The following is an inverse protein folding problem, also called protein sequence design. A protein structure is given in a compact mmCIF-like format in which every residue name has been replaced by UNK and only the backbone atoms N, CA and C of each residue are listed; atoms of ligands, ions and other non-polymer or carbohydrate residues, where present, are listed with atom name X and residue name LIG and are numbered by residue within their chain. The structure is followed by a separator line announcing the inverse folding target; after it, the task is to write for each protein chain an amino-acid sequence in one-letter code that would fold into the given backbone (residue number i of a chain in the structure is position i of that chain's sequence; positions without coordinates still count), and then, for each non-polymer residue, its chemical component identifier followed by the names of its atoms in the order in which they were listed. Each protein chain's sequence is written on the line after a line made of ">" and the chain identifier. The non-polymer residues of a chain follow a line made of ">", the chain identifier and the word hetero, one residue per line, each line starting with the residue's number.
data_IF_837272763489
#
_entry.id   IF_837272763489
#
_cell.length_a   1.000
_cell.length_b   1.000
_cell.length_c   1.000
_cell.angle_alpha   90.00
_cell.angle_beta   90.00
_cell.angle_gamma   90.00
#
_symmetry.space_group_name_H-M   'P 1'
#
loop_
_entity.id
_entity.type
_entity.pdbx_description
1 polymer ?
#
# COMPACT_ATOMS: atom_id res chain seq x y z
N UNK A 1 26.64 21.06 35.80
CA UNK A 1 27.56 21.34 34.45
C UNK A 1 26.87 22.49 33.72
N UNK A 2 27.26 23.68 33.16
CA UNK A 2 26.51 24.17 32.59
C UNK A 2 26.49 23.69 30.80
N UNK A 3 25.52 23.89 30.20
CA UNK A 3 25.22 23.13 29.01
C UNK A 3 26.18 23.78 28.24
N UNK A 4 27.15 23.23 27.19
CA UNK A 4 27.86 23.85 26.44
C UNK A 4 26.80 25.00 25.47
N UNK A 5 27.17 25.94 25.11
CA UNK A 5 26.32 26.70 24.19
C UNK A 5 25.94 26.35 22.63
N UNK A 6 26.37 25.28 22.25
CA UNK A 6 26.41 24.40 21.23
C UNK A 6 24.96 23.82 21.30
N UNK A 7 24.92 23.16 22.66
CA UNK A 7 23.74 22.34 22.83
C UNK A 7 22.42 23.27 22.97
N UNK A 8 22.71 24.02 23.53
CA UNK A 8 22.01 25.20 23.99
C UNK A 8 21.51 25.57 22.53
N UNK A 9 21.94 26.22 21.79
CA UNK A 9 21.68 26.76 20.06
C UNK A 9 20.83 25.25 19.43
N UNK A 10 21.87 24.15 19.65
CA UNK A 10 20.77 22.66 18.81
C UNK A 10 19.55 22.38 19.24
N UNK A 11 19.02 22.33 20.70
CA UNK A 11 18.24 22.79 20.96
C UNK A 11 16.90 23.94 20.95
N UNK A 12 17.52 24.60 20.91
CA UNK A 12 16.85 26.09 20.35
C UNK A 12 16.31 25.71 19.13
N UNK A 13 17.22 25.47 18.21
CA UNK A 13 16.61 25.37 16.79
C UNK A 13 15.58 23.80 16.13
N UNK A 14 16.07 23.09 17.09
CA UNK A 14 15.25 21.59 16.83
C UNK A 14 13.39 22.54 17.43
N UNK A 15 13.45 22.97 18.40
CA UNK A 15 12.16 23.35 19.25
C UNK A 15 11.80 24.21 18.33
N UNK A 16 12.27 25.65 17.54
CA UNK A 16 11.83 26.35 16.43
C UNK A 16 11.27 25.17 15.61
N UNK A 17 11.62 24.36 14.74
CA UNK A 17 11.95 23.96 13.32
C UNK A 17 10.86 22.66 14.00
N UNK A 18 11.02 22.41 15.17
CA UNK A 18 9.46 21.52 15.64
C UNK A 18 7.80 21.71 15.53
N UNK A 19 8.41 23.53 16.52
CA UNK A 19 6.71 24.41 16.34
C UNK A 19 6.46 24.65 15.14
N UNK A 20 7.44 25.04 13.96
CA UNK A 20 7.07 25.62 12.40
C UNK A 20 6.50 24.23 12.46
N UNK A 21 7.04 22.92 12.46
CA UNK A 21 5.87 21.74 11.77
C UNK A 21 4.94 21.11 12.49
N UNK A 22 4.93 21.88 13.45
CA UNK A 22 3.40 21.66 14.38
C UNK A 22 2.41 22.70 14.24
N UNK A 23 2.88 23.96 13.47
CA UNK A 23 2.05 24.91 13.30
C UNK A 23 0.92 25.23 12.25
N UNK A 24 -0.36 24.48 12.70
CA UNK A 24 -1.65 24.78 11.40
C UNK A 24 -1.26 25.91 10.42
N UNK A 25 -1.59 25.40 9.42
CA UNK A 25 -1.16 26.24 8.08
C UNK A 25 -2.78 26.80 7.86
N UNK A 26 -3.18 27.66 8.38
CA UNK A 26 -4.01 28.84 7.98
C UNK A 26 -2.94 29.88 6.99
N UNK A 27 -3.21 30.56 6.27
CA UNK A 27 -2.43 31.25 5.09
C UNK A 27 -1.66 32.19 6.11
N UNK A 28 -0.72 31.63 6.11
CA UNK A 28 0.95 32.47 7.22
C UNK A 28 1.13 32.98 6.08
N UNK A 29 1.31 33.93 5.52
CA UNK A 29 1.77 34.82 4.53
C UNK A 29 2.99 35.77 4.54
N UNK A 30 3.70 34.99 5.70
CA UNK A 30 5.67 35.96 6.44
C UNK A 30 6.13 35.20 5.30
N UNK A 31 7.04 36.09 4.64
CA UNK A 31 7.75 35.34 3.45
C UNK A 31 9.25 34.63 4.67
N UNK A 32 9.36 34.51 5.63
CA UNK A 32 10.71 34.09 6.48
C UNK A 32 9.90 33.05 7.10
N UNK A 33 8.66 32.75 7.04
CA UNK A 33 8.08 31.40 7.37
C UNK A 33 7.86 30.47 6.29
N UNK A 34 7.51 31.40 4.87
CA UNK A 34 8.21 30.18 3.65
C UNK A 34 9.51 29.76 3.65
N UNK A 35 10.57 30.60 3.56
CA UNK A 35 11.45 30.18 3.56
C UNK A 35 12.12 28.85 4.31
N UNK A 36 11.73 28.97 5.58
CA UNK A 36 12.05 28.40 6.91
C UNK A 36 11.09 26.62 6.33
N UNK A 37 10.30 26.51 5.69
CA UNK A 37 9.06 25.64 5.60
C UNK A 37 9.62 24.85 4.42
N UNK A 38 10.93 25.91 3.40
CA UNK A 38 11.23 24.70 2.52
C UNK A 38 12.16 23.98 2.57
N UNK A 39 12.97 24.39 3.85
CA UNK A 39 14.20 23.29 4.56
C UNK A 39 13.83 22.04 4.90
N UNK A 40 11.61 21.96 5.61
CA UNK A 40 11.41 21.25 6.01
C UNK A 40 10.82 20.32 5.33
N UNK A 41 11.26 19.11 4.64
CA UNK A 41 10.32 17.81 3.78
C UNK A 41 9.33 18.19 4.16
N UNK A 42 7.98 17.47 3.14
CA UNK A 42 7.10 17.99 3.24
C UNK A 42 6.46 16.51 3.52
N UNK A 43 6.05 16.18 4.68
CA UNK A 43 5.63 15.04 5.04
C UNK A 43 3.88 15.16 4.53
N UNK A 44 3.57 15.97 3.55
CA UNK A 44 2.77 15.75 3.41
C UNK A 44 2.12 14.91 2.46
N UNK A 45 2.53 13.27 2.32
CA UNK A 45 1.99 12.47 1.50
C UNK A 45 0.95 12.03 2.19
N UNK A 46 0.35 12.23 3.44
CA UNK A 46 -0.45 11.86 4.05
C UNK A 46 -2.44 12.75 4.21
N UNK A 47 -2.14 13.53 3.25
CA UNK A 47 -3.21 14.73 3.53
C UNK A 47 -4.31 14.18 2.74
N UNK A 48 -4.14 13.21 1.61
CA UNK A 48 -5.43 12.96 0.91
C UNK A 48 -5.79 11.46 1.59
N UNK A 49 -6.71 11.00 1.91
CA UNK A 49 -6.95 9.46 2.48
C UNK A 49 -7.77 8.79 1.06
N UNK A 50 -7.05 8.48 0.24
CA UNK A 50 -6.74 7.69 -0.75
C UNK A 50 -7.70 6.38 -0.25
N UNK A 51 -8.73 5.77 -1.55
CA UNK A 51 -9.11 4.68 -1.54
C UNK A 51 -8.38 3.71 -1.60
N UNK A 52 -8.11 2.92 -0.43
CA UNK A 52 -6.83 1.60 -0.16
C UNK A 52 -7.89 0.39 -1.28
N UNK A 53 -6.95 -0.53 -2.05
CA UNK A 53 -7.44 -1.61 -2.82
C UNK A 53 -6.90 -2.79 -1.97
N UNK A 54 -8.13 -3.18 -1.69
CA UNK A 54 -8.17 -4.35 -1.21
C UNK A 54 -7.97 -5.80 -2.11
N UNK A 55 -6.79 -6.54 -1.69
CA UNK A 55 -6.29 -7.97 -2.46
C UNK A 55 -7.40 -8.88 -1.66
N UNK A 56 -8.27 -9.69 -2.16
CA UNK A 56 -8.72 -11.23 -1.72
C UNK A 56 -8.54 -11.89 -2.53
N UNK A 57 -8.49 -13.48 -1.45
CA UNK A 57 -8.35 -14.66 -2.72
C UNK A 57 -9.18 -15.83 -2.33
N UNK A 58 -9.18 -16.65 -2.95
CA UNK A 58 -9.54 -18.21 -2.84
C UNK A 58 -8.99 -19.20 -3.33
N UNK A 59 -8.71 -20.28 -2.98
CA UNK A 59 -8.21 -21.23 -3.22
C UNK A 59 -9.46 -22.52 -3.49
N UNK A 60 -8.57 -23.41 -4.08
CA UNK A 60 -9.28 -24.71 -4.43
C UNK A 60 -8.53 -25.59 -4.85
N UNK A 61 -8.19 -27.18 -4.18
CA UNK A 61 -8.09 -28.14 -4.75
C UNK A 61 -8.56 -28.53 -5.83
N UNK A 62 -7.76 -29.35 -6.55
CA UNK A 62 -8.50 -30.30 -8.12
C UNK A 62 -9.46 -31.10 -7.55
N UNK A 63 -10.28 -30.31 -8.25
CA UNK A 63 -11.85 -31.14 -8.81
C UNK A 63 -12.79 -30.67 -7.49
N UNK A 64 -12.11 -29.88 -6.85
CA UNK A 64 -12.71 -28.96 -5.33
C UNK A 64 -13.62 -27.78 -5.54
N UNK A 65 -14.48 -27.48 -5.28
CA UNK A 65 -15.28 -26.16 -5.25
C UNK A 65 -14.12 -24.90 -4.56
N UNK A 66 -13.98 -23.78 -4.77
CA UNK A 66 -13.58 -22.74 -4.46
C UNK A 66 -13.77 -22.60 -2.89
N UNK A 67 -12.96 -22.62 -1.97
CA UNK A 67 -13.64 -22.12 -0.68
C UNK A 67 -14.07 -20.24 -0.47
N UNK A 68 -13.80 -19.93 0.76
CA UNK A 68 -14.17 -18.55 0.47
C UNK A 68 -13.23 -17.29 0.26
N UNK A 69 -13.66 -16.62 -0.05
CA UNK A 69 -13.00 -15.25 -0.43
C UNK A 69 -12.37 -14.71 1.21
N UNK A 70 -10.94 -14.56 1.11
CA UNK A 70 -9.85 -14.00 2.00
C UNK A 70 -9.40 -12.93 1.82
N UNK A 71 -8.61 -12.44 2.99
CA UNK A 71 -7.69 -10.64 2.80
C UNK A 71 -6.21 -12.01 2.60
N UNK A 72 -5.58 -11.23 1.70
CA UNK A 72 -4.53 -11.58 1.72
C UNK A 72 -3.31 -11.09 2.00
N UNK A 73 -3.36 -9.76 2.19
CA UNK A 73 -2.31 -8.71 2.57
C UNK A 73 -2.35 -8.13 4.32
N UNK A 74 -1.29 -8.72 5.12
CA UNK A 74 -1.93 -8.62 6.83
C UNK A 74 -1.58 -7.37 7.27
N UNK A 75 -2.20 -7.24 7.72
CA UNK A 75 -2.57 -5.88 8.62
C UNK A 75 -1.50 -5.51 9.78
N UNK A 76 -0.25 -4.61 9.34
CA UNK A 76 1.04 -4.21 10.22
C UNK A 76 0.78 -3.63 11.30
N UNK A 77 1.29 -4.39 12.62
CA UNK A 77 1.44 -4.11 14.02
C UNK A 77 2.07 -2.26 13.76
N UNK A 78 1.18 -1.46 14.78
CA UNK A 78 1.65 -0.01 14.97
C UNK A 78 2.83 -0.15 15.93
N UNK A 79 3.90 0.51 16.43
CA UNK A 79 4.74 1.22 17.46
C UNK A 79 5.27 2.23 17.40
N UNK A 80 6.09 3.07 18.26
CA UNK A 80 6.58 3.90 18.33
C UNK A 80 8.24 4.07 17.45
N UNK A 81 8.92 2.57 17.33
CA UNK A 81 9.79 2.51 17.02
C UNK A 81 9.63 2.50 15.35
N UNK A 82 8.30 1.93 14.86
CA UNK A 82 8.04 2.29 13.32
C UNK A 82 7.96 4.05 12.98
N UNK A 83 8.18 5.00 13.61
CA UNK A 83 8.13 6.22 13.13
C UNK A 83 9.62 5.81 12.27
N UNK A 84 10.71 5.04 12.90
CA UNK A 84 12.13 5.79 12.06
C UNK A 84 12.22 3.96 11.31
N UNK A 85 11.90 3.26 11.64
CA UNK A 85 11.59 1.67 10.87
C UNK A 85 10.96 0.93 10.87
N UNK A 86 10.11 1.04 9.80
CA UNK A 86 8.66 0.77 9.19
C UNK A 86 9.00 -0.11 8.34
N UNK A 87 9.73 -1.22 7.99
CA UNK A 87 10.07 -2.24 7.04
C UNK A 87 8.53 -3.12 6.48
N UNK A 88 7.67 -3.30 7.27
CA UNK A 88 5.90 -3.89 7.45
C UNK A 88 5.31 -2.99 6.76
N UNK A 89 4.81 -1.88 7.35
CA UNK A 89 4.80 -0.51 6.36
C UNK A 89 4.98 -0.46 5.32
N UNK A 90 6.32 -0.49 4.56
CA UNK A 90 6.87 -0.18 3.73
C UNK A 90 6.47 -1.14 2.77
N UNK A 91 6.54 -2.52 2.98
CA UNK A 91 6.30 -3.87 2.26
C UNK A 91 4.82 -3.44 1.94
N UNK A 92 4.03 -3.33 3.07
CA UNK A 92 2.48 -3.23 2.52
C UNK A 92 2.06 -1.78 1.61
N UNK A 93 3.17 -0.80 1.32
CA UNK A 93 2.59 0.38 0.39
C UNK A 93 3.07 -0.03 -0.64
N UNK A 94 4.22 -0.59 -1.07
CA UNK A 94 4.99 -1.03 -1.92
C UNK A 94 4.08 -2.35 -2.48
N UNK A 95 3.12 -2.69 -1.84
CA UNK A 95 2.16 -4.22 -2.25
C UNK A 95 0.85 -3.13 -3.26
N UNK A 96 0.56 -2.37 -2.17
CA UNK A 96 -0.71 -1.45 -2.65
C UNK A 96 -0.31 -0.95 -3.82
N UNK A 97 0.87 -0.07 -4.25
CA UNK A 97 0.95 0.61 -5.14
C UNK A 97 1.12 -1.00 -6.60
N UNK A 98 1.70 -1.23 -6.30
CA UNK A 98 1.18 -2.83 -6.99
C UNK A 98 0.18 -2.88 -7.82
N UNK A 99 -0.94 -2.99 -6.54
CA UNK A 99 -2.62 -3.08 -6.99
C UNK A 99 -2.86 -2.15 -7.94
N UNK A 100 -2.70 -0.75 -7.56
CA UNK A 100 -2.95 0.58 -8.43
C UNK A 100 -2.79 0.28 -9.40
N UNK A 101 -1.26 -0.02 -9.82
CA UNK A 101 -0.68 0.25 -11.32
C UNK A 101 -1.27 -1.17 -11.76
N UNK A 102 -1.80 -2.32 -10.90
CA UNK A 102 -2.37 -3.58 -12.03
C UNK A 102 -3.72 -2.82 -12.59
N UNK A 103 -4.44 -2.22 -11.74
CA UNK A 103 -5.88 -1.18 -11.91
C UNK A 103 -5.70 -0.19 -13.35
N UNK A 104 -4.56 0.46 -12.80
CA UNK A 104 -4.00 1.22 -14.24
C UNK A 104 -3.64 0.77 -15.53
N UNK A 105 -3.00 -0.41 -15.29
CA UNK A 105 -2.98 -0.91 -17.08
C UNK A 105 -3.69 -1.63 -17.08
N UNK A 106 -5.01 -2.12 -16.26
CA UNK A 106 -6.01 -2.86 -16.92
C UNK A 106 -7.25 -1.83 -17.49
N UNK A 107 -7.38 -0.76 -16.80
CA UNK A 107 -8.18 0.52 -17.33
C UNK A 107 -8.00 1.16 -18.58
N UNK A 108 -6.64 0.44 -18.69
CA UNK A 108 -5.56 1.66 -20.18
C UNK A 108 -5.45 0.06 -20.98
N UNK A 109 -6.01 -0.87 -21.06
CA UNK A 109 -6.07 -2.85 -21.54
C UNK A 109 -7.45 -2.11 -22.26
N UNK A 110 -7.39 -2.30 -23.84
CA UNK A 110 -8.34 -2.74 -24.87
C UNK A 110 -8.73 -4.29 -24.76
N UNK A 111 -9.95 -4.44 -24.49
CA UNK A 111 -11.34 -5.45 -24.53
C UNK A 111 -10.58 -6.69 -25.50
N UNK A 112 -10.87 -5.76 -26.94
CA UNK A 112 -9.85 -6.39 -28.30
C UNK A 112 -8.68 -6.86 -28.67
N UNK A 113 -7.75 -6.21 -27.67
CA UNK A 113 -6.02 -7.08 -27.82
C UNK A 113 -5.89 -8.26 -27.17
N UNK A 114 -5.68 -9.46 -27.95
CA UNK A 114 -4.71 -10.55 -27.21
C UNK A 114 -3.14 -10.34 -27.67
N UNK A 115 -2.95 -10.58 -26.94
CA UNK A 115 -3.15 -11.74 -25.36
C UNK A 115 -4.21 -10.91 -24.34
N UNK A 116 -4.61 -12.14 -23.24
CA UNK A 116 -5.70 -11.06 -22.72
C UNK A 116 -4.58 -10.36 -21.52
N UNK A 117 -5.06 -9.59 -20.24
CA UNK A 117 -4.92 -8.91 -19.53
C UNK A 117 -3.84 -9.67 -18.61
N UNK A 118 -3.84 -10.99 -18.66
CA UNK A 118 -2.94 -11.86 -17.58
C UNK A 118 -1.18 -11.78 -18.26
N UNK A 119 -1.17 -11.16 -19.59
CA UNK A 119 0.12 -11.07 -20.29
C UNK A 119 0.87 -9.46 -19.59
N UNK A 120 -0.23 -8.78 -18.99
CA UNK A 120 0.51 -7.67 -18.24
C UNK A 120 1.37 -7.77 -17.27
N UNK A 121 3.24 -6.80 -17.04
CA UNK A 121 3.83 -7.21 -16.11
C UNK A 121 3.16 -7.14 -14.35
N UNK A 122 2.60 -5.76 -14.50
CA UNK A 122 1.80 -5.59 -12.93
C UNK A 122 0.42 -6.94 -12.67
N UNK A 123 -0.19 -7.33 -13.75
CA UNK A 123 -0.93 -8.56 -13.66
C UNK A 123 0.14 -10.35 -12.94
N UNK A 124 1.09 -10.54 -13.70
CA UNK A 124 1.97 -10.90 -13.40
C UNK A 124 2.66 -11.02 -12.27
N UNK A 125 3.01 -9.97 -11.92
CA UNK A 125 3.62 -9.77 -10.41
C UNK A 125 2.55 -9.23 -9.24
N UNK A 126 1.35 -9.12 -9.29
CA UNK A 126 0.04 -9.30 -8.67
C UNK A 126 -0.08 -10.81 -8.05
N UNK A 127 0.08 -11.77 -8.79
CA UNK A 127 -0.18 -13.15 -8.97
C UNK A 127 0.98 -13.82 -8.24
N UNK A 128 2.04 -13.59 -8.48
CA UNK A 128 3.38 -14.07 -8.07
C UNK A 128 3.42 -13.41 -6.46
N UNK A 129 3.12 -12.23 -6.48
CA UNK A 129 2.45 -11.85 -4.82
C UNK A 129 1.52 -12.75 -4.02
N UNK A 130 0.36 -12.83 -4.89
CA UNK A 130 -0.78 -13.88 -4.50
C UNK A 130 -0.47 -15.27 -4.05
N UNK A 131 0.89 -15.68 -4.71
CA UNK A 131 1.37 -16.72 -4.87
C UNK A 131 2.29 -17.39 -3.82
N UNK A 132 3.04 -16.34 -3.27
CA UNK A 132 3.82 -15.79 -1.97
C UNK A 132 3.25 -15.74 -1.03
N UNK A 133 2.21 -15.05 -0.88
CA UNK A 133 1.44 -14.98 0.62
C UNK A 133 0.51 -16.23 0.82
N UNK A 134 0.22 -17.25 -0.36
CA UNK A 134 -0.95 -18.35 -0.36
C UNK A 134 0.01 -19.31 0.63
N UNK A 135 1.70 -19.36 -0.25
CA UNK A 135 2.33 -20.26 0.10
C UNK A 135 2.39 -20.07 1.62
N UNK A 136 2.71 -19.17 2.46
CA UNK A 136 2.97 -18.62 3.51
C UNK A 136 1.82 -18.88 4.68
N UNK A 137 0.62 -19.19 3.91
CA UNK A 137 -0.70 -19.21 4.95
C UNK A 137 -1.66 -20.37 4.74
N UNK A 138 -1.93 -20.91 3.28
CA UNK A 138 -3.08 -22.15 3.18
C UNK A 138 -2.40 -22.73 1.93
N UNK A 139 -1.56 -23.55 1.96
CA UNK A 139 -1.31 -23.79 0.68
C UNK A 139 -2.48 -25.21 0.22
N UNK A 140 -2.62 -24.83 -1.46
CA UNK A 140 -3.59 -26.03 -1.65
C UNK A 140 -3.48 -27.01 -1.88
N UNK A 141 -1.92 -27.20 -2.66
CA UNK A 141 -0.95 -28.54 -2.96
C UNK A 141 -0.72 -28.30 -4.44
N UNK A 142 -0.02 -29.44 -4.83
CA UNK A 142 0.38 -28.53 -6.15
C UNK A 142 -0.66 -28.72 -7.26
N UNK A 143 -1.79 -29.69 -7.33
CA UNK A 143 -2.85 -29.18 -8.31
C UNK A 143 -3.57 -27.98 -7.67
N UNK A 144 -3.45 -27.13 -7.53
CA UNK A 144 -4.00 -26.08 -6.22
C UNK A 144 -4.80 -24.97 -7.62
N UNK A 145 -6.07 -24.91 -7.46
CA UNK A 145 -5.91 -23.31 -8.77
C UNK A 145 -6.11 -21.98 -7.30
N UNK A 146 -6.22 -21.17 -8.24
CA UNK A 146 -6.21 -19.84 -7.15
C UNK A 146 -7.13 -19.01 -7.84
N UNK A 147 -7.69 -17.92 -7.21
CA UNK A 147 -8.37 -17.26 -8.27
C UNK A 147 -8.38 -15.91 -7.15
N UNK A 148 -8.04 -14.72 -7.64
CA UNK A 148 -7.74 -13.30 -7.08
C UNK A 148 -8.57 -12.19 -7.64
N UNK A 149 -9.22 -11.19 -6.54
CA UNK A 149 -9.84 -10.39 -7.06
C UNK A 149 -9.70 -8.91 -6.09
N UNK A 150 -9.62 -7.78 -6.65
CA UNK A 150 -9.10 -6.12 -6.10
C UNK A 150 -10.54 -5.82 -5.89
N UNK A 151 -10.93 -5.37 -4.85
CA UNK A 151 -11.86 -4.60 -4.32
C UNK A 151 -11.84 -3.11 -3.93
N UNK A 152 -12.56 -2.33 -3.59
CA UNK A 152 -12.22 -1.08 -2.93
C UNK A 152 -13.14 -0.93 -1.00
N UNK A 153 -11.75 -1.09 -0.56
CA UNK A 153 -11.60 -1.71 0.93
C UNK A 153 -12.49 -0.72 1.70
N UNK A 154 -13.23 0.53 1.11
CA UNK A 154 -13.88 1.61 1.47
C UNK A 154 -15.45 1.44 1.53
N UNK A 155 -15.55 0.84 0.23
CA UNK A 155 -16.98 0.68 -0.10
C UNK A 155 -17.98 -0.47 0.37
N UNK A 156 -19.34 -0.27 0.80
CA UNK A 156 -19.89 -1.36 1.42
C UNK A 156 -20.15 -2.90 0.35
N UNK A 157 -20.45 -3.82 1.14
CA UNK A 157 -19.66 -5.67 0.76
C UNK A 157 -20.04 -5.72 -0.61
N UNK A 158 -21.54 -5.03 -1.43
CA UNK A 158 -22.02 -5.46 -2.10
C UNK A 158 -21.59 -4.64 -3.81
N UNK A 159 -20.93 -3.52 -3.86
CA UNK A 159 -20.46 -2.72 -4.59
C UNK A 159 -19.03 -2.29 -4.35
N UNK A 160 -18.07 -2.90 -5.54
CA UNK A 160 -16.88 -2.55 -6.33
C UNK A 160 -15.97 -4.03 -6.46
N UNK A 161 -16.06 -4.94 -7.14
CA UNK A 161 -15.35 -5.81 -7.43
C UNK A 161 -14.46 -4.60 -8.64
N UNK A 162 -13.65 -4.44 -8.06
CA UNK A 162 -12.61 -3.61 -9.63
C UNK A 162 -11.94 -4.63 -10.28
N UNK A 163 -11.61 -5.82 -10.10
CA UNK A 163 -11.26 -7.13 -10.83
C UNK A 163 -11.22 -7.92 -10.38
N UNK A 164 -11.94 -9.17 -10.80
CA UNK A 164 -11.80 -10.48 -10.50
C UNK A 164 -10.48 -11.29 -11.91
N UNK A 165 -10.39 -11.89 -10.81
CA UNK A 165 -8.52 -12.60 -12.40
C UNK A 165 -9.34 -13.92 -12.59
N UNK A 166 -8.76 -14.69 -13.97
CA UNK A 166 -8.92 -15.80 -14.27
C UNK A 166 -8.71 -16.87 -12.87
N UNK A 167 -9.34 -18.45 -13.21
CA UNK A 167 -8.77 -19.06 -12.60
C UNK A 167 -6.81 -19.43 -12.91
N UNK A 168 -6.57 -19.69 -11.88
CA UNK A 168 -4.44 -20.12 -12.18
C UNK A 168 -4.25 -21.17 -11.66
N UNK A 169 -3.35 -21.96 -11.76
CA UNK A 169 -2.50 -22.79 -11.49
C UNK A 169 -1.64 -22.27 -9.99
N UNK A 170 -1.82 -22.72 -8.94
CA UNK A 170 -1.01 -22.48 -8.06
C UNK A 170 0.16 -22.68 -7.65
N UNK A 171 0.56 -23.37 -8.75
CA UNK A 171 2.33 -23.57 -8.99
C UNK A 171 2.34 -22.55 -10.00
#
# INVERSE_FOLDING_TARGET
>A
MNPTPQLVLLVAVAVVVGGVALLPRREIGHPLVVLLRVLLPSWRFFDDIEQTTALIVRVARAGEPFGPWRAVLPVPTRGPLHLVWNPAGNLLLAQHALLERLLSDVAEWDEGRTPGPETLVSYQLVLNLVRSEIVAGVWPGADGRIQFKLVDATAPAAAADLLISREHAAC
#
